data_IF_452784113276
#
_entry.id   IF_452784113276
#
_cell.length_a   1.000
_cell.length_b   1.000
_cell.length_c   1.000
_cell.angle_alpha   90.00
_cell.angle_beta   90.00
_cell.angle_gamma   90.00
#
_symmetry.space_group_name_H-M   'P 1'
#
loop_
_entity.id
_entity.type
_entity.pdbx_description
1 polymer ?
#
# COMPACT_ATOMS: atom_id res chain seq x y z
N UNK A 1 8.35 32.51 -0.47
CA UNK A 1 6.80 31.95 -0.55
C UNK A 1 6.99 30.89 0.00
N UNK A 2 6.01 30.33 0.49
CA UNK A 2 5.73 29.01 0.59
C UNK A 2 4.90 28.22 -0.26
N UNK A 3 5.33 27.24 -0.47
CA UNK A 3 4.35 26.65 -1.29
C UNK A 3 3.19 25.67 -0.55
N UNK A 4 2.07 25.81 -0.79
CA UNK A 4 1.21 24.28 0.15
C UNK A 4 1.57 23.53 -0.48
N UNK A 5 1.29 22.47 -0.49
CA UNK A 5 1.11 20.99 -0.59
C UNK A 5 0.08 20.78 -1.15
N UNK A 6 -0.81 20.11 -1.96
CA UNK A 6 -1.18 19.88 -1.73
C UNK A 6 -2.17 18.72 -1.19
N UNK A 7 -2.77 18.17 -0.15
CA UNK A 7 -2.64 17.65 1.04
C UNK A 7 -3.45 16.11 -0.16
N UNK A 8 -2.59 15.43 0.01
CA UNK A 8 -2.80 13.44 -0.61
C UNK A 8 -1.99 12.69 0.69
N UNK A 9 -3.01 11.60 -0.04
CA UNK A 9 -2.38 10.75 0.83
C UNK A 9 -2.52 9.54 -0.09
N UNK A 10 -1.20 8.65 0.12
CA UNK A 10 -1.17 7.51 -0.80
C UNK A 10 -1.55 5.96 -0.09
N UNK A 11 -2.57 5.22 -0.92
CA UNK A 11 -3.44 4.16 -0.52
C UNK A 11 -3.23 3.25 -0.96
N UNK A 12 -3.43 2.08 -0.26
CA UNK A 12 -3.00 0.92 -1.65
C UNK A 12 -4.33 0.30 -2.32
N UNK A 13 -4.10 0.11 -3.09
CA UNK A 13 -4.94 -0.20 -4.35
C UNK A 13 -6.09 -2.17 -3.81
N UNK A 14 -6.61 -1.66 -3.19
CA UNK A 14 -6.94 -3.54 -2.70
C UNK A 14 -7.37 -4.30 -3.62
N UNK A 15 -8.06 -4.10 -4.78
CA UNK A 15 -8.22 -4.78 -6.05
C UNK A 15 -6.72 -5.34 -6.09
N UNK A 16 -5.67 -4.34 -6.64
CA UNK A 16 -4.27 -5.07 -7.16
C UNK A 16 -3.90 -5.19 -6.13
N UNK A 17 -3.91 -4.94 -4.82
CA UNK A 17 -3.20 -5.77 -3.96
C UNK A 17 -3.50 -7.68 -4.25
N UNK A 18 -4.87 -7.61 -4.03
CA UNK A 18 -5.64 -9.11 -3.79
C UNK A 18 -5.42 -10.09 -5.34
N UNK A 19 -5.58 -8.73 -6.49
CA UNK A 19 -4.35 -9.80 -7.86
C UNK A 19 -3.05 -10.17 -7.26
N UNK A 20 -2.33 -9.18 -7.02
CA UNK A 20 -0.67 -9.66 -6.73
C UNK A 20 -0.76 -10.69 -5.75
N UNK A 21 -1.66 -10.72 -4.33
CA UNK A 21 -1.55 -11.84 -3.87
C UNK A 21 -1.61 -12.79 -4.36
N UNK A 22 -2.85 -13.23 -4.94
CA UNK A 22 -3.05 -14.67 -5.86
C UNK A 22 -1.98 -15.05 -6.52
N UNK A 23 -1.33 -13.97 -7.39
CA UNK A 23 -0.85 -14.56 -8.36
C UNK A 23 0.20 -14.69 -7.59
N UNK A 24 1.05 -14.65 -6.55
CA UNK A 24 2.10 -15.59 -5.60
C UNK A 24 1.77 -16.22 -4.36
N UNK A 25 0.38 -16.97 -4.44
CA UNK A 25 -0.22 -17.64 -3.72
C UNK A 25 0.44 -17.08 -2.30
N UNK A 26 -0.06 -16.07 -1.72
CA UNK A 26 0.67 -15.55 -0.62
C UNK A 26 -0.91 -15.06 -0.11
N UNK A 27 -1.31 -15.15 1.12
CA UNK A 27 -2.30 -15.46 2.22
C UNK A 27 -1.94 -13.67 2.82
N UNK A 28 -3.08 -12.90 3.26
CA UNK A 28 -2.88 -11.85 4.08
C UNK A 28 -1.63 -11.77 4.94
N UNK A 29 -1.79 -12.68 5.71
CA UNK A 29 -1.02 -12.71 6.79
C UNK A 29 0.52 -13.20 6.20
N UNK A 30 0.45 -14.11 5.51
CA UNK A 30 1.75 -14.28 5.00
C UNK A 30 2.64 -12.73 4.65
N UNK A 31 1.89 -12.12 3.76
CA UNK A 31 2.78 -11.35 3.02
C UNK A 31 2.67 -9.61 4.49
N UNK A 32 1.81 -9.87 4.90
CA UNK A 32 1.80 -8.70 6.20
C UNK A 32 3.15 -9.16 6.70
N UNK A 33 3.70 -10.19 7.18
CA UNK A 33 5.02 -10.75 7.98
C UNK A 33 5.70 -10.91 7.06
N UNK A 34 5.93 -10.81 5.43
CA UNK A 34 7.09 -10.79 4.53
C UNK A 34 7.43 -8.96 4.62
N UNK A 35 6.31 -8.26 4.68
CA UNK A 35 6.95 -6.74 4.62
C UNK A 35 6.71 -6.26 6.20
N UNK A 36 6.34 -6.97 7.40
CA UNK A 36 7.74 -6.76 8.87
C UNK A 36 6.35 -6.08 9.49
N UNK A 37 5.07 -6.40 9.05
CA UNK A 37 4.03 -5.39 9.81
C UNK A 37 2.84 -6.70 10.62
N UNK A 38 2.16 -6.06 11.18
CA UNK A 38 1.12 -7.51 11.69
C UNK A 38 -0.39 -7.78 10.52
N UNK A 39 -0.68 -8.54 10.58
CA UNK A 39 -1.94 -8.60 9.69
C UNK A 39 -3.00 -7.89 10.13
N UNK A 40 -3.14 -7.61 11.66
CA UNK A 40 -4.09 -6.00 11.60
C UNK A 40 -4.04 -4.81 11.18
N UNK A 41 -2.64 -4.85 11.34
CA UNK A 41 -2.39 -3.11 10.68
C UNK A 41 -2.08 -3.65 8.84
N UNK A 42 -1.89 -4.67 8.71
CA UNK A 42 -2.08 -4.63 7.21
C UNK A 42 -3.71 -4.74 6.18
N UNK A 43 -4.65 -5.29 7.32
CA UNK A 43 -5.77 -5.11 7.22
C UNK A 43 -6.71 -3.44 7.23
N UNK A 44 -6.06 -3.00 8.13
CA UNK A 44 -6.24 -0.94 7.61
C UNK A 44 -5.56 -0.79 6.63
N UNK A 45 -4.45 -1.15 6.00
CA UNK A 45 -4.23 -0.58 5.11
C UNK A 45 -5.22 -1.04 3.59
N UNK A 46 -5.83 -1.88 3.70
CA UNK A 46 -6.64 -2.64 2.80
C UNK A 46 -7.79 -1.83 2.77
N UNK A 47 -8.42 -2.13 3.86
CA UNK A 47 -9.37 -0.84 3.90
C UNK A 47 -9.77 0.27 4.21
N UNK A 48 -8.14 1.08 3.57
CA UNK A 48 -7.77 2.77 3.43
C UNK A 48 -8.06 3.04 4.70
N UNK A 49 -7.73 2.70 5.88
CA UNK A 49 -8.02 3.45 6.97
C UNK A 49 -6.88 4.25 7.53
N UNK A 50 -5.93 3.65 6.90
CA UNK A 50 -4.45 3.51 6.72
C UNK A 50 -3.19 3.61 5.83
N UNK A 51 -2.50 4.70 6.19
CA UNK A 51 -1.63 5.11 4.63
C UNK A 51 -0.50 4.28 4.99
N UNK A 52 0.08 3.51 3.52
CA UNK A 52 1.71 3.08 4.12
C UNK A 52 2.73 3.85 3.81
N UNK A 53 3.11 3.98 4.93
CA UNK A 53 4.78 4.57 4.85
C UNK A 53 5.77 4.58 4.04
N UNK A 54 6.65 5.34 3.51
CA UNK A 54 7.34 4.86 2.37
C UNK A 54 7.99 3.91 2.83
N UNK A 55 8.50 3.46 3.35
CA UNK A 55 9.45 2.31 4.03
C UNK A 55 8.43 1.28 3.62
N UNK A 56 7.29 1.05 4.29
CA UNK A 56 6.15 -0.13 4.04
C UNK A 56 6.19 -0.20 2.47
N UNK A 57 6.13 0.86 1.75
CA UNK A 57 5.82 0.60 0.50
C UNK A 57 6.72 0.26 -0.18
N UNK A 58 7.46 0.73 -0.23
CA UNK A 58 9.44 -0.23 -0.85
C UNK A 58 9.01 -1.49 -0.43
N UNK A 59 9.36 -1.77 0.92
CA UNK A 59 9.06 -3.15 0.90
C UNK A 59 8.39 -4.33 0.16
N UNK A 60 6.62 -3.33 -0.04
CA UNK A 60 6.03 -3.80 -1.04
C UNK A 60 6.14 -4.42 -1.72
N UNK A 61 6.94 -3.04 -2.83
CA UNK A 61 6.91 -2.84 -4.10
C UNK A 61 8.18 -4.24 -4.50
N UNK A 62 9.01 -4.20 -3.14
CA UNK A 62 9.83 -5.83 -3.40
C UNK A 62 9.19 -7.12 -3.01
N UNK A 63 8.43 -7.35 -2.52
CA UNK A 63 7.98 -8.67 -2.77
C UNK A 63 7.12 -9.12 -3.47
N UNK A 64 6.18 -7.65 -3.62
CA UNK A 64 5.73 -8.26 -4.90
C UNK A 64 5.88 -8.40 -6.35
N UNK A 65 7.00 -7.31 -6.09
CA UNK A 65 7.51 -7.59 -7.92
C UNK A 65 6.97 -6.07 -9.01
N UNK A 66 6.51 -5.27 -8.19
CA UNK A 66 6.04 -4.20 -9.15
C UNK A 66 6.67 -3.45 -9.31
N UNK A 67 6.73 -2.85 -10.88
CA UNK A 67 7.39 -1.63 -11.47
C UNK A 67 7.03 -0.39 -11.04
N UNK A 68 5.55 -0.19 -11.21
CA UNK A 68 4.82 0.93 -11.27
C UNK A 68 4.41 1.26 -10.09
N UNK A 69 4.29 2.67 -9.06
CA UNK A 69 4.00 2.72 -8.65
C UNK A 69 2.25 3.06 -8.61
N UNK A 70 1.39 3.46 -9.92
CA UNK A 70 0.21 3.10 -10.31
C UNK A 70 -0.25 1.63 -9.94
N UNK A 71 0.81 0.78 -10.27
CA UNK A 71 -0.15 -0.53 -10.14
C UNK A 71 -0.53 -1.05 -8.59
N UNK A 72 0.24 -0.33 -7.63
CA UNK A 72 -0.21 -1.07 -5.96
C UNK A 72 -0.50 0.06 -5.29
N UNK A 73 -0.71 1.48 -5.66
CA UNK A 73 -1.05 2.67 -4.90
C UNK A 73 -1.72 3.20 -5.38
N UNK A 74 -2.71 3.97 -4.78
CA UNK A 74 -4.06 5.13 -5.52
C UNK A 74 -3.36 6.25 -4.50
N UNK A 75 -3.04 7.59 -5.18
CA UNK A 75 -3.07 9.22 -4.44
C UNK A 75 -4.24 9.59 -4.88
N UNK A 76 -4.71 9.96 -3.44
CA UNK A 76 -6.07 10.20 -3.15
C UNK A 76 -5.87 12.03 -2.74
N UNK A 77 -6.29 12.95 -3.21
CA UNK A 77 -6.23 13.97 -2.59
C UNK A 77 -7.22 14.26 -2.14
N UNK A 78 -7.05 15.05 -1.27
CA UNK A 78 -7.91 15.09 0.40
C UNK A 78 -7.97 17.16 0.14
N UNK A 79 -9.18 17.00 -0.45
CA UNK A 79 -9.30 18.67 -0.38
C UNK A 79 -10.05 19.32 0.91
N UNK A 80 -8.90 20.18 1.48
CA UNK A 80 -9.51 20.55 2.96
C UNK A 80 -10.98 21.66 3.12
#
# INVERSE_FOLDING_TARGET
MKRRRPSSRVKLNPDRMWELQNRRHLSQNELASLVGTSSGYFSQLMCGTRSPSAALRRRLVDVLGVADFDDLFILESVES
#
